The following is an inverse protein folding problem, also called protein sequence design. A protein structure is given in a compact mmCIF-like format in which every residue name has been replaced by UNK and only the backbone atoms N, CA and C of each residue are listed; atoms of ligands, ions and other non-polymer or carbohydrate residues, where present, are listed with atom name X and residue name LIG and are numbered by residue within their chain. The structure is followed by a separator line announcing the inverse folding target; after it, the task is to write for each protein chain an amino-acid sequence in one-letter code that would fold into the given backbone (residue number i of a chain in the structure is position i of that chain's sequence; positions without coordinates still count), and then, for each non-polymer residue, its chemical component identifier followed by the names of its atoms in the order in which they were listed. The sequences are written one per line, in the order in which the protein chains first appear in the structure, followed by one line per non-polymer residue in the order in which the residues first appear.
data_IF_031219130259
#
_entry.id   IF_031219130259
#
_cell.length_a   1.000
_cell.length_b   1.000
_cell.length_c   1.000
_cell.angle_alpha   90.00
_cell.angle_beta   90.00
_cell.angle_gamma   90.00
#
_symmetry.space_group_name_H-M   'P 1'
#
loop_
_entity.id
_entity.type
_entity.pdbx_description
1 polymer ?
#
# COMPACT_ATOMS: atom_id res chain seq x y z
N UNK A 1 8.84 1.43 60.53
CA UNK A 1 8.39 0.28 60.18
C UNK A 1 9.15 0.26 58.85
N UNK A 2 10.26 -0.14 58.18
CA UNK A 2 10.70 0.12 56.42
C UNK A 2 9.62 -0.72 55.44
N UNK A 3 9.36 0.26 54.59
CA UNK A 3 8.48 -0.09 53.54
C UNK A 3 9.23 -1.63 52.99
N UNK A 4 8.31 -2.55 52.41
CA UNK A 4 9.11 -3.74 51.78
C UNK A 4 9.85 -3.57 50.84
N UNK A 5 10.86 -3.71 50.47
CA UNK A 5 11.29 -3.75 49.17
C UNK A 5 10.77 -4.51 48.25
N UNK A 6 10.47 -3.58 47.28
CA UNK A 6 9.35 -4.16 46.20
C UNK A 6 10.36 -4.58 45.03
N UNK A 7 10.64 -6.11 44.94
CA UNK A 7 11.45 -6.58 44.05
C UNK A 7 11.08 -7.29 42.58
N UNK A 8 9.79 -6.92 42.85
CA UNK A 8 8.88 -7.41 41.17
C UNK A 8 10.08 -7.33 39.88
N UNK A 9 9.67 -7.98 39.05
CA UNK A 9 10.64 -7.73 37.64
C UNK A 9 9.31 -8.48 36.51
N UNK A 10 9.36 -7.54 35.85
CA UNK A 10 8.51 -7.76 34.22
C UNK A 10 8.91 -8.35 33.49
N UNK A 11 8.56 -9.58 33.13
CA UNK A 11 8.82 -10.07 31.79
C UNK A 11 8.61 -9.68 30.75
N UNK A 12 9.72 -9.32 29.84
CA UNK A 12 9.19 -8.87 28.64
C UNK A 12 8.46 -9.59 27.88
N UNK A 13 8.24 -8.96 26.53
CA UNK A 13 7.53 -9.90 25.65
C UNK A 13 8.59 -10.65 24.75
N UNK A 14 10.11 -10.48 24.92
CA UNK A 14 11.50 -10.75 24.75
C UNK A 14 12.26 -12.11 25.52
N UNK A 15 10.67 -12.11 26.22
CA UNK A 15 11.73 -13.09 27.32
C UNK A 15 12.73 -12.57 28.79
N UNK A 16 12.85 -11.01 28.51
CA UNK A 16 13.89 -10.67 29.24
C UNK A 16 13.25 -9.73 30.29
N UNK A 17 13.58 -10.17 31.47
CA UNK A 17 13.34 -9.26 32.95
C UNK A 17 13.59 -7.92 33.13
N UNK A 18 12.66 -7.23 33.40
CA UNK A 18 13.14 -5.87 34.10
C UNK A 18 12.60 -5.45 34.92
N UNK A 19 13.25 -4.77 35.92
CA UNK A 19 12.66 -3.97 37.28
C UNK A 19 11.29 -3.46 36.95
N UNK A 20 10.41 -3.81 38.24
CA UNK A 20 9.33 -2.79 37.71
C UNK A 20 8.64 -1.44 38.17
N UNK A 21 8.69 -0.68 37.29
CA UNK A 21 8.67 0.92 37.29
C UNK A 21 7.45 1.34 37.49
N UNK A 22 6.64 1.91 38.72
CA UNK A 22 5.75 2.31 38.27
C UNK A 22 5.40 4.06 37.55
N UNK A 23 6.84 4.48 37.25
CA UNK A 23 6.81 5.62 36.20
C UNK A 23 6.10 5.06 34.98
N UNK A 24 6.40 3.83 35.13
CA UNK A 24 6.30 3.21 33.08
C UNK A 24 4.45 3.44 33.19
N UNK A 25 3.42 3.01 34.43
CA UNK A 25 2.44 2.15 33.98
C UNK A 25 1.36 4.02 34.45
N UNK A 26 2.15 5.23 35.82
CA UNK A 26 1.65 6.45 35.32
C UNK A 26 2.23 6.95 33.64
N UNK A 27 3.38 7.00 32.90
CA UNK A 27 3.10 7.11 31.81
C UNK A 27 2.44 6.98 30.56
N UNK A 28 1.81 5.85 31.04
CA UNK A 28 0.79 4.99 29.50
C UNK A 28 -0.38 5.32 30.24
N UNK A 29 -0.57 5.63 31.50
CA UNK A 29 -2.18 6.16 31.98
C UNK A 29 -2.38 7.82 31.69
N UNK A 30 -1.18 8.36 31.68
CA UNK A 30 -1.33 9.83 31.56
C UNK A 30 -1.36 10.39 29.85
N UNK A 31 -0.64 8.85 29.03
CA UNK A 31 -0.79 9.56 27.78
C UNK A 31 -2.34 9.39 27.16
N UNK A 32 -2.40 7.80 27.60
CA UNK A 32 -4.13 7.67 27.14
C UNK A 32 -5.46 8.69 28.03
N UNK A 33 -4.78 9.51 28.83
CA UNK A 33 -5.94 10.63 29.57
C UNK A 33 -5.88 11.66 28.65
N UNK A 34 -4.52 11.78 28.49
CA UNK A 34 -4.24 12.72 27.18
C UNK A 34 -5.08 13.26 26.37
N UNK A 35 -4.39 11.88 25.69
CA UNK A 35 -5.26 11.42 24.32
C UNK A 35 -6.85 11.58 24.10
N UNK A 36 -7.27 11.14 25.32
CA UNK A 36 -9.15 10.98 25.74
C UNK A 36 -9.63 12.70 25.49
N UNK A 37 -8.60 13.36 25.47
CA UNK A 37 -9.00 14.94 26.10
C UNK A 37 -8.54 15.87 24.42
N UNK A 38 -8.01 15.12 23.81
CA UNK A 38 -7.34 15.85 22.38
C UNK A 38 -7.60 15.27 21.11
N UNK A 39 -7.86 15.62 20.47
CA UNK A 39 -8.36 14.89 19.05
C UNK A 39 -7.02 13.93 18.40
N UNK A 40 -6.93 12.80 18.07
CA UNK A 40 -6.21 12.00 17.72
C UNK A 40 -5.15 12.87 16.72
N UNK A 41 -5.56 13.31 15.88
CA UNK A 41 -5.25 14.63 14.89
C UNK A 41 -3.89 15.37 15.69
N UNK A 42 -3.47 15.55 16.48
CA UNK A 42 -2.44 15.99 16.94
C UNK A 42 -1.87 15.20 18.47
N UNK A 43 -1.07 14.28 17.65
CA UNK A 43 -0.55 13.13 19.13
C UNK A 43 1.07 14.40 19.26
N UNK A 44 1.36 15.31 19.94
CA UNK A 44 2.52 15.68 20.01
C UNK A 44 3.56 15.11 20.27
N UNK A 45 4.52 15.62 19.76
CA UNK A 45 5.76 14.60 19.75
C UNK A 45 6.29 14.41 21.13
N UNK A 46 6.35 12.74 21.13
CA UNK A 46 6.82 12.04 22.84
C UNK A 46 7.88 12.98 23.45
N UNK A 47 8.45 13.57 23.12
CA UNK A 47 9.97 14.31 23.61
C UNK A 47 9.63 15.90 24.04
N UNK A 48 8.68 16.23 24.36
CA UNK A 48 8.01 18.18 24.53
C UNK A 48 7.15 17.58 26.11
N UNK A 49 6.58 16.76 26.23
CA UNK A 49 5.99 16.16 27.38
C UNK A 49 6.33 16.53 28.47
N UNK A 50 5.64 17.77 29.26
CA UNK A 50 6.48 18.21 30.57
C UNK A 50 5.96 17.86 31.81
N UNK A 51 6.17 17.81 32.77
CA UNK A 51 6.00 16.60 34.21
C UNK A 51 4.77 15.64 34.10
N UNK A 52 3.57 16.40 33.97
CA UNK A 52 2.25 15.91 34.18
C UNK A 52 1.63 15.84 32.78
N UNK A 53 2.70 15.44 31.70
CA UNK A 53 2.29 15.10 30.12
C UNK A 53 1.25 15.49 29.70
N UNK A 54 1.17 16.58 29.86
CA UNK A 54 -0.02 17.95 29.40
C UNK A 54 -1.67 18.21 30.00
N UNK A 55 -1.37 17.07 31.32
CA UNK A 55 -2.79 17.20 32.15
C UNK A 55 -2.35 18.51 33.31
N UNK A 56 -3.45 18.79 33.84
CA UNK A 56 -3.40 19.90 35.29
C UNK A 56 -2.87 18.70 36.39
N UNK A 57 -3.08 19.48 37.36
CA UNK A 57 -2.75 19.05 38.71
C UNK A 57 -3.75 17.94 39.16
N UNK A 58 -4.60 17.82 38.98
CA UNK A 58 -5.81 17.29 39.19
C UNK A 58 -5.64 16.20 39.06
N UNK A 59 -5.59 15.76 37.35
CA UNK A 59 -6.12 15.19 36.77
C UNK A 59 -4.48 14.26 36.29
N UNK A 60 -3.15 14.71 36.72
CA UNK A 60 -2.15 14.60 36.71
C UNK A 60 -1.70 13.55 38.46
N UNK A 61 -2.66 13.79 39.62
CA UNK A 61 -3.15 13.22 41.10
C UNK A 61 -4.17 12.09 40.72
N UNK A 62 -4.81 11.95 39.48
CA UNK A 62 -5.79 10.87 39.40
C UNK A 62 -5.15 9.80 38.76
N UNK A 63 -4.38 10.00 37.99
CA UNK A 63 -3.67 9.17 37.26
C UNK A 63 -2.63 8.78 38.34
N UNK A 64 -1.90 9.25 38.58
CA UNK A 64 -0.87 8.66 39.95
C UNK A 64 -1.63 7.67 40.86
N UNK A 65 -3.26 8.32 41.37
CA UNK A 65 -3.48 6.89 42.06
C UNK A 65 -4.41 5.94 41.68
N UNK A 66 -4.43 6.15 40.49
CA UNK A 66 -5.04 4.74 39.75
C UNK A 66 -3.58 4.14 39.38
N UNK A 67 -2.44 4.25 39.48
CA UNK A 67 -1.20 3.99 38.52
C UNK A 67 -0.86 2.93 40.16
N UNK A 68 -0.72 3.56 41.36
CA UNK A 68 -0.61 3.43 42.70
C UNK A 68 -1.39 1.93 43.07
N UNK A 69 -2.44 2.21 42.67
CA UNK A 69 -4.13 0.80 42.82
C UNK A 69 -3.46 -0.51 42.03
N UNK A 70 -2.98 -0.17 40.49
CA UNK A 70 -2.82 -0.96 39.68
C UNK A 70 -1.40 -1.55 40.45
N UNK A 71 -0.02 -0.77 40.98
CA UNK A 71 1.28 -1.57 41.70
C UNK A 71 0.60 -2.47 42.87
N UNK A 72 -0.52 -1.93 43.50
CA UNK A 72 -1.02 -3.05 44.69
C UNK A 72 -1.68 -3.98 44.27
N UNK A 73 -2.38 -4.01 43.10
CA UNK A 73 -2.81 -5.34 42.83
C UNK A 73 -1.73 -5.72 42.14
N UNK A 74 -0.75 -5.88 41.46
CA UNK A 74 0.36 -6.37 40.58
C UNK A 74 1.02 -7.01 42.10
N UNK A 75 1.18 -6.40 43.20
CA UNK A 75 1.40 -6.91 44.51
C UNK A 75 1.33 -8.58 45.13
N UNK A 76 -0.10 -7.85 45.15
CA UNK A 76 -1.29 -9.10 45.81
C UNK A 76 -1.54 -9.99 44.92
N UNK A 77 -1.77 -9.80 43.52
CA UNK A 77 -1.81 -11.23 42.33
C UNK A 77 -0.23 -12.25 42.54
N UNK A 78 0.86 -11.39 42.54
CA UNK A 78 1.99 -12.02 41.72
C UNK A 78 3.40 -11.92 43.13
N UNK A 79 2.58 -11.50 44.40
CA UNK A 79 3.46 -11.52 45.55
C UNK A 79 4.55 -10.40 45.09
N UNK A 80 5.37 -9.60 46.30
CA UNK A 80 6.70 -8.40 46.43
C UNK A 80 7.92 -8.98 45.54
N UNK A 81 8.27 -10.24 45.21
CA UNK A 81 8.70 -11.07 44.63
C UNK A 81 8.74 -11.59 43.10
N UNK A 82 7.27 -11.63 43.06
CA UNK A 82 6.42 -11.85 41.41
C UNK A 82 7.56 -11.50 39.93
N UNK A 83 7.30 -12.27 39.06
CA UNK A 83 7.98 -11.67 37.71
C UNK A 83 6.37 -12.07 36.74
N UNK A 84 5.21 -10.77 36.81
CA UNK A 84 4.53 -10.62 35.88
C UNK A 84 5.01 -10.68 34.12
N UNK A 85 3.70 -11.38 33.27
CA UNK A 85 4.37 -10.61 31.91
C UNK A 85 3.52 -9.00 32.01
N UNK A 86 4.34 -8.45 31.07
CA UNK A 86 3.78 -6.88 30.46
C UNK A 86 2.52 -6.76 30.09
N UNK A 87 1.78 -8.33 29.26
CA UNK A 87 0.17 -7.94 28.85
C UNK A 87 -0.36 -8.11 30.53
N UNK A 88 0.29 -9.13 31.76
CA UNK A 88 -0.52 -9.34 32.87
C UNK A 88 -0.34 -7.77 33.43
N UNK A 89 0.24 -7.02 33.22
CA UNK A 89 0.47 -5.45 34.12
C UNK A 89 -0.61 -4.68 33.56
N UNK A 90 -0.71 -4.76 31.78
CA UNK A 90 -1.67 -4.17 31.31
C UNK A 90 -3.10 -4.67 31.15
N UNK A 91 -3.37 -5.38 31.35
CA UNK A 91 -4.35 -6.19 31.54
C UNK A 91 -5.14 -5.70 33.14
N UNK A 92 -4.61 -5.41 33.84
CA UNK A 92 -4.35 -5.01 35.22
C UNK A 92 -5.02 -3.31 35.07
N UNK A 93 -4.41 -2.60 34.34
CA UNK A 93 -4.21 -1.22 34.05
C UNK A 93 -6.03 -1.29 33.79
N UNK A 94 -6.19 -1.80 32.29
CA UNK A 94 -7.60 -1.67 31.73
C UNK A 94 -8.15 -2.39 32.47
N UNK A 95 -8.26 -2.72 33.99
CA UNK A 95 -9.38 -3.09 35.05
C UNK A 95 -9.44 -2.65 35.62
N UNK A 96 -8.68 -1.50 36.07
CA UNK A 96 -8.38 -0.59 37.25
C UNK A 96 -9.13 0.73 36.58
N UNK A 97 -8.66 1.07 35.41
CA UNK A 97 -10.03 2.42 34.66
C UNK A 97 -10.74 1.84 34.36
N UNK A 98 -12.04 1.05 34.29
CA UNK A 98 -13.30 0.51 33.87
C UNK A 98 -13.76 0.18 35.34
N UNK A 99 -12.72 0.01 36.32
CA UNK A 99 -13.40 0.07 37.75
C UNK A 99 -14.20 1.08 38.26
N UNK A 100 -12.90 2.17 38.13
CA UNK A 100 -12.94 3.45 38.50
C UNK A 100 -14.36 4.47 37.25
N UNK A 101 -14.70 3.81 36.33
CA UNK A 101 -15.70 4.58 35.38
C UNK A 101 -14.49 5.33 34.58
N UNK A 102 -13.66 4.87 34.56
CA UNK A 102 -12.83 5.99 33.18
C UNK A 102 -12.64 5.94 32.05
N UNK A 103 -13.94 5.64 30.97
CA UNK A 103 -14.72 4.11 30.25
C UNK A 103 -13.51 5.28 28.81
N UNK A 104 -13.21 6.39 28.92
CA UNK A 104 -12.36 6.99 27.61
C UNK A 104 -11.04 7.03 27.73
N UNK A 105 -10.19 7.55 29.05
CA UNK A 105 -9.11 6.82 29.07
C UNK A 105 -9.09 5.73 28.70
N UNK A 106 -9.90 4.51 29.49
CA UNK A 106 -9.85 3.11 29.02
C UNK A 106 -9.39 2.77 27.42
N UNK A 107 -10.57 3.59 27.07
CA UNK A 107 -10.78 3.38 25.33
C UNK A 107 -9.67 3.27 24.58
N UNK A 108 -8.77 4.83 25.34
CA UNK A 108 -7.69 4.97 24.02
C UNK A 108 -6.28 4.47 24.71
N UNK A 109 -6.44 3.78 26.00
CA UNK A 109 -4.98 2.86 26.37
C UNK A 109 -5.23 1.61 25.56
N UNK A 110 -6.77 1.04 25.40
CA UNK A 110 -6.77 -0.28 24.39
C UNK A 110 -6.65 0.18 23.36
N UNK A 111 -6.96 0.98 22.55
CA UNK A 111 -6.62 1.38 21.18
C UNK A 111 -5.01 1.48 20.96
N UNK A 112 -4.78 2.65 21.78
CA UNK A 112 -2.95 2.24 21.74
C UNK A 112 -2.43 1.26 22.29
N UNK A 113 -2.59 0.38 22.87
CA UNK A 113 -2.05 -1.12 23.43
C UNK A 113 -2.62 -1.73 22.18
N UNK A 114 -3.67 -2.20 21.31
CA UNK A 114 -4.01 -2.56 20.08
C UNK A 114 -3.00 -2.14 18.78
N UNK A 115 -3.14 -0.87 18.67
CA UNK A 115 -2.12 -0.18 17.88
C UNK A 115 -0.62 -0.34 17.97
N UNK A 116 0.05 -0.43 19.59
CA UNK A 116 0.99 -0.75 19.61
C UNK A 116 1.80 -2.38 19.89
N UNK A 117 0.56 -3.40 20.06
CA UNK A 117 0.86 -4.49 19.74
C UNK A 117 0.76 -5.27 18.31
N UNK A 118 -0.06 -4.50 17.42
CA UNK A 118 -0.06 -4.45 16.09
C UNK A 118 1.31 -3.65 14.99
N UNK A 119 1.20 -2.64 15.43
CA UNK A 119 2.48 -1.64 15.05
C UNK A 119 4.12 -1.67 15.34
N UNK A 120 4.29 -3.02 16.45
CA UNK A 120 5.66 -2.89 16.63
C UNK A 120 5.82 -4.05 15.36
N UNK A 121 6.59 -4.00 14.57
CA UNK A 121 7.75 -5.06 13.67
C UNK A 121 7.92 -5.31 14.99
N UNK A 122 8.11 -6.70 14.78
CA UNK A 122 8.64 -8.03 16.08
C UNK A 122 10.10 -7.89 15.78
N UNK A 123 10.43 -6.93 17.06
CA UNK A 123 11.87 -5.84 17.33
C UNK A 123 12.06 -6.64 18.21
N UNK A 124 13.08 -7.58 17.52
CA UNK A 124 14.00 -8.29 18.31
C UNK A 124 13.91 -9.98 18.35
N UNK A 125 14.35 -10.32 17.59
CA UNK A 125 14.15 -12.16 17.81
C UNK A 125 13.48 -12.98 16.57
N UNK A 126 12.67 -12.75 16.61
CA UNK A 126 11.38 -13.81 15.82
C UNK A 126 10.98 -13.18 14.60
N UNK A 127 11.20 -11.95 13.62
CA UNK A 127 10.66 -11.61 12.78
C UNK A 127 11.53 -12.56 11.36
N UNK A 128 10.68 -13.42 11.45
CA UNK A 128 11.27 -14.21 10.22
C UNK A 128 11.28 -13.22 9.05
N UNK A 129 12.14 -13.84 7.96
CA UNK A 129 12.33 -13.32 6.68
C UNK A 129 10.90 -13.01 6.15
N UNK A 130 9.48 -13.61 6.40
CA UNK A 130 8.31 -13.68 5.73
C UNK A 130 7.97 -12.02 6.18
N UNK A 131 8.24 -11.58 7.66
CA UNK A 131 7.38 -10.38 8.01
C UNK A 131 8.08 -9.02 7.80
N UNK A 132 9.58 -9.84 7.35
CA UNK A 132 10.24 -8.38 6.53
C UNK A 132 10.04 -7.70 5.05
N UNK A 133 9.73 -9.40 4.53
CA UNK A 133 9.18 -9.47 2.69
C UNK A 133 7.57 -8.63 2.91
N UNK A 134 7.10 -8.77 3.83
CA UNK A 134 5.64 -8.45 4.10
C UNK A 134 5.76 -6.66 3.92
N UNK A 135 6.73 -6.04 4.91
CA UNK A 135 6.81 -4.97 5.37
C UNK A 135 7.65 -4.62 3.96
N UNK A 136 8.26 -4.57 3.78
CA UNK A 136 9.60 -4.31 3.26
C UNK A 136 8.33 -3.80 1.14
N UNK A 137 7.50 -5.12 1.03
CA UNK A 137 7.42 -5.05 -0.49
C UNK A 137 5.37 -5.01 -0.71
N UNK A 138 5.30 -4.95 0.24
CA UNK A 138 3.16 -5.12 0.77
C UNK A 138 2.83 -4.42 1.16
N UNK A 139 3.66 -3.74 2.16
CA UNK A 139 3.01 -2.37 3.68
C UNK A 139 3.98 -1.23 2.79
N UNK A 140 2.92 -0.45 2.05
CA UNK A 140 2.81 0.97 1.92
C UNK A 140 3.22 1.86 2.90
N UNK A 141 4.21 2.96 2.40
CA UNK A 141 4.12 4.44 3.11
C UNK A 141 3.16 5.06 3.20
N UNK A 142 2.72 5.49 4.49
CA UNK A 142 1.42 6.43 4.55
C UNK A 142 1.78 7.37 4.81
N UNK A 143 2.05 8.88 4.10
CA UNK A 143 2.73 9.61 4.52
C UNK A 143 1.82 10.70 5.59
N UNK A 144 0.47 10.23 5.86
CA UNK A 144 -0.11 11.16 6.98
C UNK A 144 -0.44 10.31 8.19
N UNK A 145 -0.22 8.87 8.52
CA UNK A 145 0.29 8.61 9.24
C UNK A 145 2.11 8.28 9.79
N UNK A 146 3.02 8.83 8.70
CA UNK A 146 4.23 8.70 8.72
C UNK A 146 5.09 7.55 8.92
N UNK A 147 4.61 6.41 8.65
CA UNK A 147 4.94 5.05 8.90
C UNK A 147 4.33 4.15 7.99
N UNK A 148 4.82 2.84 7.46
CA UNK A 148 4.09 2.16 6.80
C UNK A 148 3.00 1.19 7.10
N UNK A 149 2.20 0.86 6.54
CA UNK A 149 1.19 0.25 6.75
C UNK A 149 1.73 -0.97 7.56
N UNK A 150 0.71 -1.97 8.60
CA UNK A 150 1.06 -3.43 8.90
C UNK A 150 0.54 -4.25 8.09
N UNK A 151 0.49 -5.21 8.72
CA UNK A 151 -0.25 -6.20 7.30
C UNK A 151 -1.73 -6.08 6.87
N UNK A 152 -2.41 -6.35 8.27
CA UNK A 152 -3.85 -6.18 8.88
C UNK A 152 -4.32 -4.95 7.55
N UNK A 153 -3.72 -3.68 7.30
CA UNK A 153 -4.13 -2.58 6.65
C UNK A 153 -3.83 -3.24 4.82
N UNK A 154 -2.30 -3.38 5.17
CA UNK A 154 -2.30 -3.46 3.35
C UNK A 154 -3.45 -4.87 3.13
N UNK A 155 -3.78 -5.47 3.80
CA UNK A 155 -5.23 -6.70 3.55
C UNK A 155 -5.80 -6.16 3.22
N UNK A 156 -6.91 -4.96 4.25
CA UNK A 156 -7.82 -4.40 4.37
C UNK A 156 -7.97 -3.21 2.92
N UNK A 157 -6.92 -2.74 2.10
CA UNK A 157 -6.71 -1.96 1.41
C UNK A 157 -6.95 -2.70 0.09
N UNK A 158 -6.45 -3.94 0.39
CA UNK A 158 -6.75 -4.84 -1.13
C UNK A 158 -8.22 -5.16 -1.12
N UNK A 159 -9.07 -6.12 0.30
CA UNK A 159 -10.51 -6.37 0.55
C UNK A 159 -11.48 -5.08 0.08
N UNK A 160 -11.00 -3.33 0.66
CA UNK A 160 -11.85 -2.74 -0.17
C UNK A 160 -11.85 -2.25 -1.17
N UNK A 161 -10.63 -2.40 -2.15
CA UNK A 161 -10.61 -2.73 -3.79
C UNK A 161 -11.69 -3.63 -3.96
N UNK A 162 -11.78 -4.72 -3.82
CA UNK A 162 -12.43 -5.67 -4.30
C UNK A 162 -14.14 -5.54 -4.37
N UNK A 163 -14.45 -4.73 -2.87
CA UNK A 163 -15.84 -4.47 -2.68
C UNK A 163 -15.98 -3.65 -3.43
N UNK A 164 -15.21 -2.41 -3.42
CA UNK A 164 -15.34 -1.07 -4.42
C UNK A 164 -16.23 -1.72 -5.67
N UNK A 165 -14.93 -2.86 -6.24
CA UNK A 165 -15.08 -3.02 -7.95
C UNK A 165 -17.03 -3.64 -7.48
N UNK A 166 -17.49 -4.14 -6.72
CA UNK A 166 -18.52 -5.01 -6.60
C UNK A 166 -19.02 -4.08 -6.61
N UNK A 167 -19.75 -3.55 -5.95
CA UNK A 167 -20.18 -2.44 -5.51
C UNK A 167 -20.59 -1.20 -6.86
N UNK A 168 -19.57 -1.10 -7.57
CA UNK A 168 -19.79 -0.51 -8.83
C UNK A 168 -20.46 -1.39 -10.04
N UNK A 169 -20.05 -2.59 -10.12
CA UNK A 169 -21.10 -3.59 -10.67
C UNK A 169 -22.38 -3.80 -10.34
N UNK A 170 -22.64 -3.75 -9.04
CA UNK A 170 -23.95 -3.69 -8.70
C UNK A 170 -24.72 -2.68 -9.21
N UNK A 171 -24.43 -1.91 -8.80
CA UNK A 171 -24.58 -0.21 -9.13
C UNK A 171 -25.49 -0.13 -10.34
N UNK A 172 -24.39 -0.90 -11.60
CA UNK A 172 -24.52 -0.77 -12.91
C UNK A 172 -25.55 -1.36 -13.58
N UNK A 173 -25.45 -2.65 -12.49
CA UNK A 173 -26.61 -3.94 -12.99
C UNK A 173 -27.60 -3.59 -12.56
N UNK A 174 -28.40 -2.48 -11.55
CA UNK A 174 -29.09 -2.49 -10.59
C UNK A 174 -29.90 -1.13 -11.21
N UNK A 175 -29.02 -0.08 -11.91
CA UNK A 175 -29.54 0.72 -12.86
C UNK A 175 -29.97 0.38 -14.13
N UNK A 176 -29.47 -0.65 -14.76
CA UNK A 176 -30.25 -1.47 -15.88
C UNK A 176 -31.48 -2.28 -15.98
N UNK A 177 -31.02 -3.01 -15.08
CA UNK A 177 -32.46 -3.58 -14.20
C UNK A 177 -33.21 -3.68 -13.47
N UNK A 178 -33.41 -2.10 -12.36
CA UNK A 178 -34.29 -1.98 -11.55
C UNK A 178 -35.11 -0.32 -12.07
N UNK A 179 -34.60 0.14 -12.95
CA UNK A 179 -35.38 1.15 -13.84
C UNK A 179 -36.41 1.05 -14.12
N UNK A 180 -36.32 -0.81 -14.79
CA UNK A 180 -37.24 -1.23 -15.21
C UNK A 180 -38.60 -2.15 -14.54
N UNK A 181 -37.71 -2.72 -13.45
CA UNK A 181 -38.41 -2.94 -12.26
C UNK A 181 -39.16 -1.89 -11.23
N UNK A 182 -38.20 -1.12 -10.82
CA UNK A 182 -39.02 0.09 -10.40
C UNK A 182 -39.82 0.97 -10.88
N UNK A 183 -39.53 1.11 -12.17
CA UNK A 183 -40.53 1.74 -13.12
C UNK A 183 -42.43 0.50 -13.57
N UNK A 184 -41.98 -0.81 -12.78
CA UNK A 184 -43.02 -1.91 -13.10
C UNK A 184 -43.81 -1.96 -11.62
N UNK A 185 -42.91 -1.55 -10.62
CA UNK A 185 -43.69 -1.15 -9.13
C UNK A 185 -43.50 -2.62 -8.50
N UNK A 186 -42.55 -3.04 -8.95
CA UNK A 186 -42.28 -5.06 -8.61
C UNK A 186 -41.62 -4.75 -7.48
N UNK A 187 -40.59 -4.05 -7.32
CA UNK A 187 -39.78 -4.28 -6.16
C UNK A 187 -39.04 -3.22 -5.74
N UNK A 188 -39.14 -3.34 -4.70
CA UNK A 188 -38.06 -2.02 -3.66
C UNK A 188 -36.51 -2.06 -3.87
N UNK A 189 -35.43 -0.77 -4.16
CA UNK A 189 -34.71 -0.53 -3.90
C UNK A 189 -33.67 -1.76 -2.74
N UNK A 190 -34.08 -2.06 -1.74
CA UNK A 190 -33.47 -2.59 -0.32
C UNK A 190 -33.86 -3.61 -0.69
N UNK A 191 -34.70 -4.84 -1.01
CA UNK A 191 -34.66 -5.94 -1.45
C UNK A 191 -34.12 -6.39 -2.53
N UNK A 192 -34.35 -5.63 -3.55
CA UNK A 192 -32.88 -5.69 -4.35
C UNK A 192 -31.56 -6.08 -4.29
N UNK A 193 -31.04 -5.32 -3.60
CA UNK A 193 -29.66 -5.26 -2.77
C UNK A 193 -29.04 -6.32 -1.77
N UNK A 194 -30.29 -7.34 -1.12
CA UNK A 194 -30.06 -7.95 -0.13
C UNK A 194 -30.36 -9.56 -0.80
N UNK A 195 -30.93 -9.40 -2.08
CA UNK A 195 -31.47 -10.99 -3.31
C UNK A 195 -30.64 -11.09 -3.83
N UNK A 196 -29.23 -10.54 -4.08
CA UNK A 196 -29.07 -10.75 -5.73
C UNK A 196 -27.48 -11.49 -5.33
N UNK A 197 -27.03 -12.04 -6.20
CA UNK A 197 -25.68 -12.78 -6.30
C UNK A 197 -24.38 -12.14 -5.93
N UNK A 198 -24.44 -11.19 -6.32
CA UNK A 198 -23.41 -9.37 -5.62
C UNK A 198 -23.43 -9.16 -3.73
N UNK A 199 -24.04 -9.72 -3.61
CA UNK A 199 -24.38 -10.23 -1.67
C UNK A 199 -23.25 -11.27 -1.01
N UNK A 200 -23.50 -12.20 -1.84
CA UNK A 200 -22.96 -13.72 -2.07
C UNK A 200 -21.30 -13.33 -2.14
N UNK A 201 -20.96 -12.42 -3.32
CA UNK A 201 -19.65 -12.16 -3.55
C UNK A 201 -19.42 -11.50 -2.52
N UNK A 202 -19.76 -10.25 -1.77
CA UNK A 202 -19.12 -9.32 -0.65
C UNK A 202 -18.53 -9.96 0.51
N UNK A 203 -19.70 -11.08 0.71
CA UNK A 203 -19.66 -12.11 1.98
C UNK A 203 -18.23 -12.66 1.43
N UNK A 204 -18.34 -13.56 0.77
CA UNK A 204 -16.86 -14.40 -0.52
C UNK A 204 -15.71 -13.58 -0.15
N UNK A 205 -15.58 -12.47 -0.62
CA UNK A 205 -14.40 -11.37 -0.65
C UNK A 205 -13.93 -11.11 1.16
N UNK A 206 -14.90 -10.74 1.92
CA UNK A 206 -14.67 -10.91 3.43
C UNK A 206 -13.88 -11.65 3.85
N UNK A 207 -14.71 -13.06 3.99
CA UNK A 207 -14.36 -14.24 3.88
C UNK A 207 -12.86 -14.72 3.52
N UNK A 208 -12.52 -14.45 2.06
CA UNK A 208 -11.42 -14.54 1.41
C UNK A 208 -10.18 -13.77 2.42
N UNK A 209 -10.79 -12.81 2.70
CA UNK A 209 -9.37 -11.50 3.08
C UNK A 209 -9.81 -11.76 4.67
N UNK A 210 -10.08 -12.46 5.24
CA UNK A 210 -9.60 -12.75 6.74
C UNK A 210 -8.64 -14.03 6.34
N UNK A 211 -9.00 -14.94 6.07
CA UNK A 211 -7.85 -15.92 5.73
C UNK A 211 -6.66 -15.40 5.52
N UNK A 212 -6.65 -14.45 4.27
CA UNK A 212 -4.87 -13.76 4.11
C UNK A 212 -4.89 -12.99 5.92
N UNK A 213 -5.49 -12.26 6.34
CA UNK A 213 -4.92 -11.56 7.66
C UNK A 213 -4.82 -12.63 8.53
N UNK A 214 -5.16 -13.25 8.79
CA UNK A 214 -4.96 -14.32 9.48
C UNK A 214 -3.87 -15.61 8.89
N UNK A 215 -3.00 -14.84 7.81
CA UNK A 215 -1.96 -15.57 6.68
C UNK A 215 -2.06 -17.12 7.00
N UNK A 216 -3.21 -17.55 6.35
CA UNK A 216 -3.51 -18.83 6.29
C UNK A 216 -3.78 -19.25 4.87
N UNK A 217 -3.62 -18.34 3.89
CA UNK A 217 -3.76 -18.54 2.61
C UNK A 217 -2.83 -16.37 2.06
N UNK A 218 -2.81 -16.59 0.99
CA UNK A 218 -2.10 -15.20 0.27
C UNK A 218 -2.73 -15.75 -0.69
N UNK A 219 -3.26 -13.75 -1.50
CA UNK A 219 -3.39 -13.45 -2.69
C UNK A 219 -2.28 -13.17 -3.70
N UNK A 220 -2.30 -12.94 -5.04
CA UNK A 220 -1.67 -12.28 -5.95
C UNK A 220 -0.54 -11.08 -5.23
N UNK A 221 0.60 -11.42 -5.12
CA UNK A 221 1.65 -10.62 -4.80
C UNK A 221 1.56 -9.18 -5.37
N UNK A 222 0.96 -8.79 -6.61
CA UNK A 222 0.69 -7.82 -7.60
C UNK A 222 -0.45 -6.74 -6.40
N UNK A 223 -1.51 -7.43 -6.08
CA UNK A 223 -2.47 -7.27 -5.07
C UNK A 223 -1.87 -6.40 -3.94
N UNK A 224 -1.76 -7.01 -2.77
CA UNK A 224 -0.76 -6.70 -2.01
C UNK A 224 -0.22 -5.43 -2.36
N UNK A 225 1.07 -5.63 -3.47
CA UNK A 225 1.67 -4.46 -3.43
C UNK A 225 0.74 -3.34 -4.12
N UNK A 226 0.01 -3.26 -4.97
CA UNK A 226 -0.58 -1.87 -6.08
C UNK A 226 -1.66 -2.02 -5.60
N UNK A 227 -2.92 -2.84 -4.65
CA UNK A 227 -3.79 -2.82 -4.50
C UNK A 227 -4.53 -1.85 -4.33
N UNK A 228 -5.96 -1.19 -4.24
CA UNK A 228 -6.22 0.11 -4.06
C UNK A 228 -5.95 0.80 -5.30
N UNK A 229 -5.90 1.97 -5.40
CA UNK A 229 -5.95 3.20 -6.39
C UNK A 229 -5.45 2.91 -7.22
N UNK A 230 -4.11 2.64 -7.07
CA UNK A 230 -3.08 2.08 -8.08
C UNK A 230 -3.92 1.41 -9.59
N UNK A 231 -4.56 0.04 -8.72
CA UNK A 231 -5.43 -0.96 -9.40
C UNK A 231 -5.90 -0.51 -10.41
N UNK A 232 -7.32 0.42 -9.24
CA UNK A 232 -8.36 1.46 -9.26
C UNK A 232 -8.13 2.40 -10.59
N UNK A 233 -7.38 3.09 -11.08
CA UNK A 233 -6.63 3.85 -12.07
C UNK A 233 -6.13 2.87 -13.17
N UNK A 234 -5.35 2.04 -13.21
CA UNK A 234 -4.32 1.12 -14.04
C UNK A 234 -4.31 -0.22 -13.76
N UNK A 235 -5.55 -0.99 -14.29
CA UNK A 235 -5.69 -2.39 -14.06
C UNK A 235 -4.92 -3.19 -14.43
N UNK A 236 -3.80 -3.03 -15.19
CA UNK A 236 -2.37 -3.50 -15.85
C UNK A 236 -1.42 -3.75 -14.64
N UNK A 237 -1.46 -3.27 -13.44
CA UNK A 237 -0.99 -3.15 -12.45
C UNK A 237 -1.30 -4.31 -11.98
N UNK A 238 -2.24 -5.23 -11.85
CA UNK A 238 -2.40 -6.36 -11.43
C UNK A 238 -2.04 -7.83 -11.35
N UNK A 239 -1.37 -7.51 -12.69
CA UNK A 239 -0.84 -8.82 -13.56
C UNK A 239 0.74 -8.93 -13.35
N UNK A 240 1.12 -9.51 -12.83
CA UNK A 240 2.84 -10.30 -12.80
C UNK A 240 3.62 -10.44 -13.85
N UNK A 241 3.01 -11.38 -14.87
CA UNK A 241 4.12 -12.03 -16.21
C UNK A 241 3.21 -11.65 -17.43
N UNK A 242 3.40 -11.88 -18.73
CA UNK A 242 2.47 -11.56 -20.03
C UNK A 242 4.22 -12.10 -20.99
N UNK A 243 3.43 -13.09 -21.54
CA UNK A 243 4.17 -13.33 -23.16
C UNK A 243 3.77 -13.36 -24.72
N UNK A 244 4.60 -12.58 -25.21
CA UNK A 244 4.10 -12.15 -26.74
C UNK A 244 4.90 -12.97 -27.91
N UNK A 245 4.90 -12.92 -28.66
CA UNK A 245 5.56 -12.80 -30.03
C UNK A 245 5.94 -11.44 -30.43
N UNK A 246 6.53 -11.04 -30.95
CA UNK A 246 7.16 -10.10 -31.85
C UNK A 246 6.62 -9.93 -33.60
N UNK A 247 5.71 -9.38 -33.40
CA UNK A 247 4.84 -10.12 -34.53
C UNK A 247 3.83 -8.55 -35.54
N UNK A 248 4.02 -7.81 -34.66
CA UNK A 248 3.65 -6.44 -34.74
C UNK A 248 3.97 -5.22 -34.35
N UNK A 249 3.47 -4.35 -35.02
CA UNK A 249 4.37 -2.54 -34.76
C UNK A 249 3.88 -2.60 -33.12
N UNK A 250 2.90 -2.62 -32.89
CA UNK A 250 2.12 -2.42 -31.53
C UNK A 250 2.81 -3.16 -30.76
N UNK A 251 3.36 -4.37 -30.91
CA UNK A 251 4.02 -5.56 -29.71
C UNK A 251 4.98 -4.34 -29.23
N UNK A 252 6.07 -3.34 -29.62
CA UNK A 252 6.87 -2.40 -28.81
C UNK A 252 5.95 -1.25 -27.79
N UNK A 253 4.66 -0.91 -28.09
CA UNK A 253 4.11 -0.21 -27.19
C UNK A 253 3.79 -0.46 -26.31
N UNK A 254 2.53 -1.70 -26.63
CA UNK A 254 2.22 -2.94 -25.35
C UNK A 254 3.14 -3.13 -24.25
N UNK A 255 4.04 -3.57 -24.95
CA UNK A 255 5.72 -4.28 -24.33
C UNK A 255 5.91 -3.25 -22.89
N UNK A 256 6.31 -2.17 -23.55
CA UNK A 256 6.88 -0.96 -23.10
C UNK A 256 5.71 -0.37 -21.74
N UNK A 257 4.42 -0.70 -22.61
CA UNK A 257 3.32 -0.74 -21.38
C UNK A 257 3.09 -1.15 -20.30
N UNK A 258 3.82 -2.30 -20.08
CA UNK A 258 3.80 -3.42 -19.57
C UNK A 258 4.39 -3.24 -18.78
N UNK A 259 5.74 -3.36 -18.93
CA UNK A 259 7.29 -3.13 -18.47
C UNK A 259 6.81 -1.88 -17.48
N UNK A 260 6.92 -0.66 -17.94
CA UNK A 260 6.04 0.45 -17.06
C UNK A 260 5.08 0.30 -16.11
N UNK A 261 4.24 -0.72 -16.05
CA UNK A 261 3.18 -1.13 -15.26
C UNK A 261 3.64 -2.37 -14.15
N UNK A 262 4.56 -2.28 -14.54
CA UNK A 262 5.83 -3.46 -13.62
C UNK A 262 5.61 -4.98 -13.75
N UNK A 263 5.08 -5.11 -14.82
CA UNK A 263 4.88 -6.69 -15.27
C UNK A 263 6.42 -7.20 -15.90
N UNK A 264 6.36 -8.55 -15.18
CA UNK A 264 7.40 -9.26 -16.17
C UNK A 264 7.30 -9.41 -17.77
N UNK A 265 7.58 -9.26 -18.75
CA UNK A 265 7.35 -9.81 -20.32
C UNK A 265 8.21 -10.11 -20.98
N UNK A 266 7.76 -11.53 -20.75
CA UNK A 266 8.71 -12.89 -21.94
C UNK A 266 7.81 -12.45 -23.49
N UNK A 267 8.91 -12.47 -24.55
CA UNK A 267 9.03 -12.02 -25.74
C UNK A 267 9.32 -13.24 -26.61
N UNK A 268 8.84 -13.76 -27.88
CA UNK A 268 9.63 -14.19 -28.95
C UNK A 268 10.56 -13.43 -30.09
N UNK A 269 11.24 -13.64 -30.38
CA UNK A 269 11.81 -12.75 -31.61
C UNK A 269 12.25 -14.08 -32.51
N UNK A 270 11.70 -15.10 -32.33
CA UNK A 270 11.69 -16.69 -33.61
C UNK A 270 11.73 -15.50 -34.88
N UNK A 271 11.98 -16.39 -36.06
CA UNK A 271 12.50 -15.69 -37.55
C UNK A 271 11.26 -15.69 -37.63
N UNK A 272 10.22 -16.60 -37.56
CA UNK A 272 8.71 -16.50 -38.37
C UNK A 272 8.00 -15.41 -37.46
N UNK A 273 8.12 -15.25 -36.76
CA UNK A 273 7.59 -14.10 -35.80
C UNK A 273 7.68 -12.49 -36.53
N UNK A 274 9.20 -12.29 -36.20
CA UNK A 274 9.95 -10.81 -36.65
C UNK A 274 9.96 -10.83 -38.36
N UNK A 275 9.64 -11.75 -39.26
CA UNK A 275 9.22 -11.61 -40.36
C UNK A 275 8.14 -10.94 -41.10
N UNK A 276 6.87 -11.34 -39.89
CA UNK A 276 5.62 -10.57 -39.76
C UNK A 276 5.62 -9.26 -40.08
N UNK A 277 6.83 -8.61 -38.95
CA UNK A 277 6.58 -6.89 -39.28
C UNK A 277 7.01 -6.44 -40.37
N UNK A 278 6.42 -5.11 -40.40
CA UNK A 278 6.54 -4.84 -41.85
C UNK A 278 7.94 -4.00 -41.95
N UNK A 279 8.34 -3.92 -43.19
CA UNK A 279 9.85 -3.41 -43.93
C UNK A 279 10.04 -2.41 -43.25
N UNK A 280 11.29 -1.31 -42.89
CA UNK A 280 11.20 0.00 -42.49
C UNK A 280 10.99 0.63 -44.46
N UNK A 281 10.45 2.11 -44.00
CA UNK A 281 11.10 3.11 -45.69
C UNK A 281 12.39 2.90 -45.43
N UNK A 282 12.60 3.51 -46.79
CA UNK A 282 14.14 3.95 -47.28
C UNK A 282 14.28 5.44 -46.60
N UNK A 283 15.28 5.84 -46.22
CA UNK A 283 15.67 6.73 -45.70
C UNK A 283 16.78 7.45 -46.49
N UNK A 284 16.60 8.05 -48.11
CA UNK A 284 17.48 8.43 -48.33
C UNK A 284 18.31 9.46 -48.09
N UNK A 285 16.72 10.09 -47.66
CA UNK A 285 17.12 11.75 -47.43
C UNK A 285 16.21 12.17 -46.36
N UNK A 286 16.87 12.38 -44.89
CA UNK A 286 16.11 12.50 -44.03
C UNK A 286 16.17 14.25 -43.48
N UNK A 287 16.81 14.72 -44.88
CA UNK A 287 16.56 16.09 -44.73
C UNK A 287 14.86 16.22 -45.53
N UNK A 288 14.60 15.76 -46.12
CA UNK A 288 13.47 15.95 -46.95
C UNK A 288 12.13 15.10 -46.43
N UNK A 289 12.37 14.37 -45.00
CA UNK A 289 11.34 13.86 -44.65
C UNK A 289 10.25 14.72 -44.01
N UNK A 290 8.73 14.62 -44.28
CA UNK A 290 8.52 15.00 -43.34
C UNK A 290 7.66 15.00 -41.58
N UNK A 291 8.17 15.95 -41.19
CA UNK A 291 7.99 16.26 -39.37
C UNK A 291 7.66 16.29 -38.75
N UNK A 292 6.86 14.99 -37.74
CA UNK A 292 6.05 14.78 -37.10
C UNK A 292 6.38 15.76 -35.58
N UNK A 293 5.95 16.82 -35.38
CA UNK A 293 6.42 16.94 -33.70
C UNK A 293 5.26 16.09 -32.72
N UNK A 294 5.70 15.46 -31.69
CA UNK A 294 5.21 15.24 -30.63
C UNK A 294 5.77 14.78 -29.20
N UNK A 295 4.88 15.72 -28.40
CA UNK A 295 4.85 16.00 -26.89
C UNK A 295 4.14 14.86 -26.14
N UNK A 296 5.25 14.38 -25.76
CA UNK A 296 5.36 13.43 -24.81
C UNK A 296 4.40 13.44 -23.43
N UNK A 297 2.95 12.46 -23.47
CA UNK A 297 2.56 13.39 -21.96
C UNK A 297 3.30 12.30 -20.42
N UNK A 298 2.69 13.27 -19.69
CA UNK A 298 3.54 12.53 -18.40
C UNK A 298 2.51 11.31 -17.74
N UNK A 299 2.58 10.45 -19.02
CA UNK A 299 1.67 9.39 -18.12
C UNK A 299 2.25 7.96 -18.67
N UNK A 300 2.18 6.94 -18.08
CA UNK A 300 2.42 5.00 -18.67
C UNK A 300 2.47 5.06 -19.79
N UNK A 301 0.68 5.18 -20.14
CA UNK A 301 0.41 5.87 -22.05
C UNK A 301 1.17 6.44 -22.85
N UNK A 302 1.41 7.88 -22.67
CA UNK A 302 2.17 8.46 -23.60
C UNK A 302 4.18 8.03 -23.59
N UNK A 303 4.79 7.71 -22.44
CA UNK A 303 5.59 7.20 -22.83
C UNK A 303 5.82 5.37 -23.86
N UNK A 304 4.67 5.03 -23.42
CA UNK A 304 4.86 3.88 -24.98
C UNK A 304 4.12 3.95 -25.88
N UNK A 305 3.27 5.13 -25.73
CA UNK A 305 3.16 5.78 -27.20
C UNK A 305 4.11 6.36 -28.04
N UNK A 306 4.58 7.10 -26.86
CA UNK A 306 6.43 7.62 -27.86
C UNK A 306 7.05 6.67 -28.66
N UNK A 307 7.22 5.16 -27.99
CA UNK A 307 8.44 4.51 -28.53
C UNK A 307 7.35 3.82 -29.77
N UNK A 308 6.06 3.42 -30.33
CA UNK A 308 5.55 3.35 -30.49
C UNK A 308 5.40 4.46 -31.76
N UNK A 309 5.36 5.58 -31.50
CA UNK A 309 5.17 6.89 -32.89
C UNK A 309 7.07 6.70 -33.21
N UNK A 310 7.54 6.55 -33.13
CA UNK A 310 8.96 6.40 -33.51
C UNK A 310 9.37 4.82 -34.12
N UNK A 311 8.90 4.14 -33.80
CA UNK A 311 8.54 2.91 -35.19
C UNK A 311 7.57 2.85 -36.28
N UNK A 312 6.55 3.66 -35.88
CA UNK A 312 5.80 3.79 -36.89
C UNK A 312 6.32 4.88 -37.77
N UNK A 313 7.03 5.79 -37.92
CA UNK A 313 7.69 7.27 -38.36
C UNK A 313 8.69 5.76 -39.25
N UNK A 314 9.36 4.94 -39.15
CA UNK A 314 9.98 4.44 -39.42
C UNK A 314 9.58 3.34 -40.46
N UNK A 315 8.38 3.11 -40.16
CA UNK A 315 7.57 2.20 -40.94
C UNK A 315 6.87 3.01 -42.07
N UNK A 316 6.64 3.81 -42.00
CA UNK A 316 5.46 5.11 -43.35
C UNK A 316 6.64 5.89 -43.50
N UNK A 317 8.10 5.92 -43.48
CA UNK A 317 9.28 7.66 -44.03
C UNK A 317 8.51 8.64 -43.37
N UNK A 318 8.35 8.38 -42.10
CA UNK A 318 8.54 10.52 -41.70
C UNK A 318 9.52 10.44 -40.47
N UNK A 319 9.87 11.67 -40.19
CA UNK A 319 10.34 12.19 -39.09
C UNK A 319 9.71 12.51 -37.80
N UNK A 320 10.09 11.66 -36.47
CA UNK A 320 9.32 12.30 -35.43
C UNK A 320 10.32 13.41 -34.38
N UNK A 321 9.91 14.43 -33.95
CA UNK A 321 10.59 15.18 -33.14
C UNK A 321 9.88 14.83 -31.48
N UNK A 322 10.34 15.03 -30.54
CA UNK A 322 10.19 14.05 -29.34
C UNK A 322 10.15 15.58 -28.51
N UNK A 323 9.23 16.29 -28.04
CA UNK A 323 9.23 17.26 -27.09
C UNK A 323 8.29 16.57 -25.44
N UNK A 324 9.45 17.22 -24.66
CA UNK A 324 9.78 16.42 -23.19
C UNK A 324 8.93 17.12 -22.14
N UNK A 325 8.19 18.22 -22.48
CA UNK A 325 8.68 19.83 -21.02
C UNK A 325 7.06 19.17 -20.58
N UNK A 326 6.59 18.30 -20.96
CA UNK A 326 5.11 17.98 -20.19
C UNK A 326 5.64 16.85 -19.28
N UNK A 327 6.58 15.86 -19.07
CA UNK A 327 7.27 15.13 -18.22
C UNK A 327 7.35 15.67 -16.79
N UNK A 328 7.29 15.47 -15.53
CA UNK A 328 7.41 15.60 -14.24
C UNK A 328 9.00 15.60 -14.05
N UNK A 329 9.26 16.22 -13.34
CA UNK A 329 10.53 16.70 -13.15
C UNK A 329 11.60 15.21 -12.08
N UNK A 330 12.56 15.24 -12.41
CA UNK A 330 13.31 13.95 -11.40
C UNK A 330 12.82 14.11 -10.08
N UNK A 331 12.21 13.28 -9.37
CA UNK A 331 12.27 13.66 -7.92
C UNK A 331 10.94 13.62 -7.41
N UNK A 332 10.01 14.18 -8.41
CA UNK A 332 9.05 14.36 -8.16
C UNK A 332 8.34 13.12 -7.46
N UNK A 333 6.97 13.01 -6.32
CA UNK A 333 6.05 11.95 -6.11
C UNK A 333 5.87 11.37 -7.19
N UNK A 334 5.21 9.94 -6.94
CA UNK A 334 4.37 9.44 -7.57
C UNK A 334 3.14 9.17 -7.24
N UNK A 335 2.42 9.57 -7.31
CA UNK A 335 0.92 10.27 -6.26
C UNK A 335 0.07 8.31 -6.47
N UNK A 336 0.19 7.64 -7.81
CA UNK A 336 -0.36 6.22 -7.38
C UNK A 336 0.40 5.13 -7.34
N UNK A 337 1.80 4.91 -7.48
CA UNK A 337 2.67 3.24 -6.84
C UNK A 337 3.39 3.97 -5.98
N UNK A 338 3.54 4.73 -5.40
CA UNK A 338 4.65 5.57 -4.63
C UNK A 338 5.78 5.41 -5.20
N UNK A 339 7.14 6.32 -4.82
CA UNK A 339 8.32 6.57 -4.99
C UNK A 339 8.09 7.60 -5.72
N UNK A 340 9.47 8.12 -6.61
CA UNK A 340 9.76 9.16 -7.25
C UNK A 340 10.19 9.11 -8.56
N UNK A 341 9.62 10.12 -9.38
CA UNK A 341 10.00 9.86 -10.77
C UNK A 341 11.22 10.04 -11.52
N UNK A 342 11.73 9.87 -12.56
CA UNK A 342 12.81 9.25 -12.72
C UNK A 342 12.80 10.73 -13.65
N UNK A 343 12.18 11.40 -14.00
CA UNK A 343 12.54 12.57 -15.10
C UNK A 343 12.40 11.81 -16.58
N UNK A 344 12.95 13.03 -17.39
CA UNK A 344 12.48 12.59 -19.12
C UNK A 344 13.95 12.00 -19.37
N UNK A 345 14.94 12.34 -19.03
CA UNK A 345 16.41 11.57 -19.36
C UNK A 345 16.18 10.19 -19.85
N UNK A 346 15.72 9.44 -18.92
CA UNK A 346 15.80 7.74 -19.42
C UNK A 346 15.01 7.07 -20.73
N UNK A 347 13.94 8.31 -20.64
CA UNK A 347 12.88 7.89 -21.81
C UNK A 347 13.35 8.70 -22.90
N UNK A 348 14.34 9.67 -23.19
CA UNK A 348 15.24 10.46 -24.41
C UNK A 348 16.37 9.17 -24.93
N UNK A 349 16.83 8.52 -23.44
CA UNK A 349 18.31 7.77 -24.30
C UNK A 349 17.75 6.44 -24.58
N UNK A 350 15.96 5.79 -24.34
CA UNK A 350 15.99 4.68 -24.99
C UNK A 350 15.27 4.68 -26.19
N UNK A 351 14.61 6.15 -26.50
CA UNK A 351 14.48 6.35 -27.77
C UNK A 351 15.29 6.46 -28.50
N UNK A 352 16.64 7.46 -28.40
CA UNK A 352 17.47 7.72 -28.94
C UNK A 352 18.30 6.28 -29.37
N UNK A 353 18.30 5.11 -28.56
CA UNK A 353 19.07 4.10 -28.52
C UNK A 353 17.99 3.43 -29.71
N UNK A 354 16.71 3.39 -29.48
CA UNK A 354 16.05 2.70 -30.36
C UNK A 354 16.16 3.16 -32.04
N UNK A 355 16.20 4.39 -31.93
CA UNK A 355 16.43 5.11 -33.40
C UNK A 355 17.52 4.77 -33.79
N UNK A 356 18.48 5.05 -33.01
CA UNK A 356 19.92 4.18 -33.90
C UNK A 356 19.91 2.33 -34.70
N UNK A 357 19.04 1.75 -33.91
CA UNK A 357 18.82 0.78 -34.84
C UNK A 357 18.09 0.81 -35.59
N UNK A 358 16.75 1.36 -36.06
CA UNK A 358 15.91 1.80 -36.77
C UNK A 358 16.42 2.29 -38.01
N UNK A 359 17.81 3.47 -37.81
CA UNK A 359 18.36 3.70 -38.94
C UNK A 359 19.35 2.35 -39.46
N UNK A 360 20.12 1.88 -38.77
CA UNK A 360 20.53 0.82 -39.33
C UNK A 360 20.07 -0.29 -40.08
N UNK A 361 18.68 -0.57 -39.71
CA UNK A 361 17.92 -0.94 -40.30
C UNK A 361 16.93 -0.13 -41.91
N UNK A 362 16.41 0.95 -41.95
CA UNK A 362 15.91 1.55 -42.77
C UNK A 362 16.36 1.19 -44.26
N UNK A 363 15.25 0.67 -44.90
CA UNK A 363 15.08 0.59 -46.10
C UNK A 363 14.67 -1.75 -46.28
N UNK A 364 14.88 -1.90 -44.92
CA UNK A 364 14.57 -3.72 -45.10
C UNK A 364 14.01 -3.51 -43.78
N UNK A 365 13.67 -5.18 -43.80
CA UNK A 365 13.32 -5.51 -42.71
C UNK A 365 13.88 -5.57 -41.48
N UNK A 366 13.18 -6.01 -39.78
CA UNK A 366 14.48 -6.05 -38.73
C UNK A 366 14.97 -7.37 -38.63
N UNK A 367 16.04 -7.80 -38.13
CA UNK A 367 16.47 -8.99 -38.27
C UNK A 367 16.05 -9.44 -36.17
N UNK A 368 16.47 -10.46 -36.19
CA UNK A 368 15.73 -10.85 -34.80
C UNK A 368 16.52 -10.08 -33.82
N UNK A 369 18.20 -10.01 -34.05
CA UNK A 369 19.15 -9.33 -32.97
C UNK A 369 19.08 -8.29 -33.11
N UNK A 370 18.00 -7.23 -33.93
CA UNK A 370 17.87 -5.88 -34.00
C UNK A 370 16.83 -5.56 -33.24
N UNK A 371 15.82 -6.97 -32.86
CA UNK A 371 14.58 -6.44 -32.08
C UNK A 371 15.02 -6.87 -30.87
N UNK A 372 15.53 -7.66 -30.46
CA UNK A 372 16.01 -8.67 -29.22
C UNK A 372 16.80 -7.19 -28.64
#
# INVERSE_FOLDING_TARGET
MSEPEILITVKKRDGKAAPFKLERIVRAIALAAYGAKHDESKNPHRDNLDKHYGLDEAEFKDVFDLSAEVRDMVIEKFGTAGAPGVEDVQDLIELTLLKHNRYEIARHYIFYRIQHSELRPVAHGDCGLQDYIAISRYCRYDEKLGRREIWAEAVERVAQMHLRRVAKIADKDLNASLRDLVAKGTVTPEAARDAGPLGSLSDEIVRAYNLVKNKKVLPSMRSLQFGGRAIEVSNARIYNCTASPVNRVEFFREYFFLLLSGCGCGFSVQKQHVAMLPALAARADELELPVKHYAVPDTVEGWSDSLHELVESFVHGYKVEFSFHQIRARGSLLKTSGGKAPGHLPLKRALTRVEEILVGAAGRQLRPIEVY
#
